data_IF_535242253464
#
_entry.id   IF_535242253464
#
_cell.length_a   1.000
_cell.length_b   1.000
_cell.length_c   1.000
_cell.angle_alpha   90.00
_cell.angle_beta   90.00
_cell.angle_gamma   90.00
#
_symmetry.space_group_name_H-M   'P 1'
#
loop_
_entity.id
_entity.type
_entity.pdbx_description
1 polymer ?
#
# COMPACT_ATOMS: atom_id res chain seq x y z
N UNK A 1 -0.71 9.26 3.66
CA UNK A 1 -0.60 8.57 5.36
C UNK A 1 -1.44 9.69 5.79
N UNK A 2 -0.30 10.34 6.58
CA UNK A 2 -0.11 11.40 7.64
C UNK A 2 -1.73 12.79 7.28
N UNK A 3 -1.73 12.96 5.96
CA UNK A 3 -2.43 13.69 5.05
C UNK A 3 -4.08 13.42 4.72
N UNK A 4 -3.84 11.77 5.12
CA UNK A 4 -4.97 10.93 4.95
C UNK A 4 -5.51 9.70 6.24
N UNK A 5 -5.54 10.27 7.62
CA UNK A 5 -5.03 9.35 9.00
C UNK A 5 -6.28 8.33 8.52
N UNK A 6 -7.73 8.27 7.86
CA UNK A 6 -8.59 7.46 7.69
C UNK A 6 -8.00 6.24 6.55
N UNK A 7 -7.41 6.65 5.46
CA UNK A 7 -6.78 5.61 4.74
C UNK A 7 -5.80 5.01 5.20
N UNK A 8 -4.82 5.24 6.16
CA UNK A 8 -4.04 4.78 6.85
C UNK A 8 -4.69 3.89 8.39
N UNK A 9 -5.73 4.01 9.01
CA UNK A 9 -6.46 3.05 10.26
C UNK A 9 -6.57 1.84 8.79
N UNK A 10 -7.53 1.76 8.10
CA UNK A 10 -7.56 1.00 6.92
C UNK A 10 -6.69 -0.27 6.22
N UNK A 11 -5.55 0.47 6.30
CA UNK A 11 -4.30 -0.10 5.83
C UNK A 11 -3.92 -0.88 7.10
N UNK A 12 -3.77 -0.13 8.14
CA UNK A 12 -3.68 -0.96 9.65
C UNK A 12 -4.68 -2.20 9.94
N UNK A 13 -6.34 -1.66 9.98
CA UNK A 13 -7.05 -2.97 10.28
C UNK A 13 -6.89 -4.15 8.96
N UNK A 14 -6.56 -4.04 7.98
CA UNK A 14 -6.62 -4.78 6.87
C UNK A 14 -5.17 -5.57 7.66
N UNK A 15 -4.12 -5.22 7.58
CA UNK A 15 -2.55 -5.66 7.98
C UNK A 15 -2.72 -6.95 9.48
N UNK A 16 -3.58 -5.94 10.51
CA UNK A 16 -4.01 -6.91 11.72
C UNK A 16 -4.57 -7.91 11.64
N UNK A 17 -5.50 -7.75 10.48
CA UNK A 17 -6.59 -8.81 10.57
C UNK A 17 -6.07 -10.08 9.67
N UNK A 18 -5.23 -9.99 8.77
CA UNK A 18 -3.90 -10.71 7.79
C UNK A 18 -3.60 -11.35 8.52
N UNK A 19 -2.56 -11.00 8.87
CA UNK A 19 -1.31 -11.09 9.29
C UNK A 19 -0.71 -10.95 11.22
N UNK A 20 -1.78 -10.63 11.54
CA UNK A 20 -1.61 -10.38 13.21
C UNK A 20 -0.55 -9.48 13.76
N UNK A 21 0.27 -10.56 14.76
CA UNK A 21 1.63 -10.31 15.31
C UNK A 21 2.74 -10.71 14.03
N UNK A 22 2.27 -11.44 13.30
CA UNK A 22 3.43 -11.69 12.38
C UNK A 22 4.51 -10.73 11.65
N UNK A 23 5.33 -11.18 11.21
CA UNK A 23 6.41 -10.16 10.10
C UNK A 23 5.60 -10.27 8.63
N UNK A 24 5.63 -9.12 8.26
CA UNK A 24 5.05 -9.04 6.56
C UNK A 24 6.30 -9.65 6.00
N UNK A 25 5.45 -10.51 4.95
CA UNK A 25 6.56 -11.66 4.28
C UNK A 25 5.80 -11.06 2.55
N UNK A 26 6.76 -10.68 1.47
CA UNK A 26 6.26 -10.92 0.37
C UNK A 26 5.27 -11.47 -0.19
N UNK A 27 4.88 -12.89 0.17
CA UNK A 27 4.21 -13.99 -0.22
C UNK A 27 2.66 -13.71 0.10
N UNK A 28 2.73 -12.89 0.99
CA UNK A 28 1.91 -12.44 1.78
C UNK A 28 0.90 -11.15 0.55
N UNK A 29 1.36 -10.38 -0.21
CA UNK A 29 0.68 -9.64 -1.26
C UNK A 29 -0.31 -9.61 -1.23
N UNK A 30 -1.07 -10.61 -1.82
CA UNK A 30 -1.86 -11.34 -2.55
C UNK A 30 -3.19 -11.03 -1.68
N UNK A 31 -2.69 -11.50 -0.11
CA UNK A 31 -3.85 -11.20 0.76
C UNK A 31 -4.05 -9.79 1.24
N UNK A 32 -3.63 -8.73 0.76
CA UNK A 32 -3.97 -7.39 1.16
C UNK A 32 -4.11 -6.42 0.09
N UNK A 33 -5.34 -6.76 -0.29
CA UNK A 33 -5.90 -6.46 -1.76
C UNK A 33 -5.70 -4.56 -1.45
N UNK A 34 -6.27 -4.13 -0.38
CA UNK A 34 -6.33 -2.54 0.38
C UNK A 34 -5.41 -2.03 0.46
N UNK A 35 -4.29 -2.71 1.08
CA UNK A 35 -3.25 -2.29 1.26
C UNK A 35 -2.09 -1.91 -0.46
N UNK A 36 -2.49 -2.99 -1.20
CA UNK A 36 -1.73 -2.97 -2.39
C UNK A 36 -2.34 -1.58 -2.93
N UNK A 37 -3.67 -1.70 -3.32
CA UNK A 37 -4.11 -0.59 -3.64
C UNK A 37 -3.56 0.95 -3.23
N UNK A 38 -3.63 1.12 -1.90
CA UNK A 38 -2.75 2.23 -1.68
C UNK A 38 -1.97 2.50 -2.27
N UNK A 39 -0.61 1.36 -2.01
CA UNK A 39 0.38 1.56 -2.78
C UNK A 39 0.35 2.19 -3.96
N UNK A 40 -0.44 1.66 -4.89
CA UNK A 40 -0.89 2.03 -6.57
C UNK A 40 -1.16 2.98 -6.83
N UNK A 41 -2.08 3.76 -5.33
CA UNK A 41 -2.72 5.28 -5.89
C UNK A 41 -1.52 6.05 -5.35
N UNK A 42 -0.66 5.72 -4.53
CA UNK A 42 0.57 6.84 -3.90
C UNK A 42 1.55 6.79 -5.14
N UNK A 43 1.61 5.77 -5.97
CA UNK A 43 2.36 5.79 -7.22
C UNK A 43 1.80 6.11 -7.91
N UNK A 44 0.30 6.72 -8.43
CA UNK A 44 -0.26 7.15 -9.46
C UNK A 44 -0.21 8.43 -9.14
N UNK A 45 -0.43 8.99 -7.72
CA UNK A 45 -0.09 10.44 -7.41
C UNK A 45 1.11 10.99 -7.45
N UNK A 46 2.05 10.43 -7.39
CA UNK A 46 3.38 10.75 -7.40
C UNK A 46 3.96 9.80 -7.81
N UNK A 47 4.02 9.65 -9.07
CA UNK A 47 5.16 8.71 -10.13
C UNK A 47 6.10 8.94 -9.69
N UNK A 48 7.25 8.33 -9.46
CA UNK A 48 8.81 8.62 -9.74
C UNK A 48 8.99 8.78 -10.44
N UNK A 49 8.82 8.52 -11.89
CA UNK A 49 9.23 8.73 -13.04
C UNK A 49 8.26 9.17 -13.83
N UNK A 50 7.64 11.28 -14.13
CA UNK A 50 6.43 11.19 -14.75
C UNK A 50 6.56 11.08 -16.02
N UNK A 51 7.96 11.64 -17.07
CA UNK A 51 7.83 11.99 -18.37
C UNK A 51 8.55 10.60 -18.70
N UNK A 52 8.48 9.16 -18.18
CA UNK A 52 8.83 8.04 -18.30
C UNK A 52 10.55 7.92 -18.79
N UNK A 53 11.34 6.88 -18.96
CA UNK A 53 12.37 6.49 -19.48
C UNK A 53 12.60 7.50 -20.77
N UNK A 54 13.35 8.31 -21.49
CA UNK A 54 13.60 8.57 -22.49
C UNK A 54 14.43 7.45 -23.56
N UNK A 55 13.38 7.10 -24.53
CA UNK A 55 13.72 5.58 -25.09
C UNK A 55 14.79 5.95 -25.97
#
# INVERSE_FOLDING_TARGET
MVIHPEIQQKVQEEVDNVLGKSKPQWTEHLKLPYTYAAILECMRWRTMVPQNLLR
#
